data_IF_154127502101
#
_entry.id   IF_154127502101
#
_cell.length_a   1.000
_cell.length_b   1.000
_cell.length_c   1.000
_cell.angle_alpha   90.00
_cell.angle_beta   90.00
_cell.angle_gamma   90.00
#
_symmetry.space_group_name_H-M   'P 1'
#
loop_
_entity.id
_entity.type
_entity.pdbx_description
1 polymer ?
#
# COMPACT_ATOMS: atom_id res chain seq x y z
N UNK A 1 48.73 45.94 -21.03
CA UNK A 1 47.75 45.07 -20.15
C UNK A 1 47.08 44.16 -21.30
N UNK A 2 47.33 42.87 -20.87
CA UNK A 2 46.60 41.86 -21.82
C UNK A 2 45.77 41.04 -20.60
N UNK A 3 44.30 40.89 -21.04
CA UNK A 3 43.24 40.23 -20.19
C UNK A 3 43.67 38.73 -20.51
N UNK A 4 43.95 37.95 -19.31
CA UNK A 4 43.63 36.48 -19.51
C UNK A 4 42.37 36.48 -19.37
N UNK A 5 41.80 35.31 -20.49
CA UNK A 5 40.18 35.04 -20.10
C UNK A 5 40.47 33.24 -19.33
N UNK A 6 39.89 33.40 -18.65
CA UNK A 6 39.81 31.83 -17.83
C UNK A 6 38.42 31.38 -18.58
N UNK A 7 38.55 30.31 -18.61
CA UNK A 7 37.42 29.78 -19.34
C UNK A 7 36.82 28.48 -18.02
N UNK A 8 36.13 28.49 -17.42
CA UNK A 8 35.92 27.91 -16.39
C UNK A 8 35.26 26.76 -17.20
N UNK A 9 35.82 25.64 -17.43
CA UNK A 9 34.66 24.15 -18.08
C UNK A 9 34.27 23.72 -17.33
N UNK A 10 32.70 24.09 -16.95
CA UNK A 10 31.81 23.54 -15.80
C UNK A 10 31.22 22.06 -15.96
N UNK A 11 32.46 21.03 -16.44
CA UNK A 11 31.59 19.62 -16.77
C UNK A 11 30.45 19.00 -15.72
N UNK A 12 29.39 19.01 -16.32
CA UNK A 12 28.20 18.34 -16.13
C UNK A 12 27.89 17.08 -16.19
N UNK A 13 28.40 16.17 -14.91
CA UNK A 13 28.26 15.23 -14.77
C UNK A 13 26.85 14.75 -14.52
N UNK A 14 26.45 14.25 -16.09
CA UNK A 14 25.22 13.38 -16.41
C UNK A 14 25.05 12.23 -15.85
N UNK A 15 24.68 12.00 -14.53
CA UNK A 15 24.24 10.51 -14.22
C UNK A 15 23.10 10.31 -15.02
N UNK A 16 22.86 9.43 -15.26
CA UNK A 16 22.26 8.45 -16.13
C UNK A 16 21.90 7.53 -15.01
N UNK A 17 20.87 8.07 -13.95
CA UNK A 17 19.79 6.67 -13.35
C UNK A 17 19.34 6.27 -14.44
N UNK A 18 20.01 4.97 -14.43
CA UNK A 18 19.33 3.54 -14.69
C UNK A 18 18.11 3.15 -13.99
N UNK A 19 16.96 3.86 -15.36
CA UNK A 19 15.47 3.34 -14.31
C UNK A 19 16.04 2.09 -14.25
N UNK A 20 15.41 1.45 -12.42
CA UNK A 20 15.42 0.18 -12.30
C UNK A 20 14.17 -0.61 -12.81
N UNK A 21 14.17 -1.37 -13.78
CA UNK A 21 13.38 -2.01 -14.13
C UNK A 21 12.53 -3.09 -13.34
N UNK A 22 11.17 -2.74 -13.12
CA UNK A 22 10.54 -3.54 -12.49
C UNK A 22 10.34 -4.98 -12.33
N UNK A 23 10.69 -5.13 -11.13
CA UNK A 23 10.70 -7.06 -10.61
C UNK A 23 9.17 -7.89 -10.89
N UNK A 24 9.33 -8.88 -11.55
CA UNK A 24 8.36 -9.22 -11.97
C UNK A 24 7.67 -9.81 -10.85
N UNK A 25 6.16 -9.87 -11.13
CA UNK A 25 5.65 -10.57 -10.35
C UNK A 25 5.15 -12.45 -9.85
N UNK A 26 6.28 -12.92 -9.28
CA UNK A 26 5.95 -14.45 -9.60
C UNK A 26 5.01 -15.20 -8.74
N UNK A 27 4.68 -14.96 -7.40
CA UNK A 27 3.86 -14.84 -6.95
C UNK A 27 2.77 -14.12 -6.13
N UNK A 28 1.53 -14.63 -5.61
CA UNK A 28 0.74 -13.71 -4.64
C UNK A 28 0.17 -14.32 -3.59
N UNK A 29 0.57 -13.67 -2.42
CA UNK A 29 0.15 -14.30 -1.27
C UNK A 29 -0.78 -13.97 -0.36
N UNK A 30 -1.93 -14.23 -0.12
CA UNK A 30 -3.17 -13.69 0.81
C UNK A 30 -2.78 -14.38 2.20
N UNK A 31 -2.84 -13.02 3.12
CA UNK A 31 -3.01 -13.12 4.54
C UNK A 31 -4.32 -12.71 4.87
N UNK A 32 -4.95 -13.35 6.21
CA UNK A 32 -5.74 -12.99 6.88
C UNK A 32 -4.78 -11.96 8.42
N UNK A 33 -4.81 -10.68 8.18
CA UNK A 33 -4.43 -9.65 8.93
C UNK A 33 -5.87 -9.82 9.72
N UNK A 34 -5.12 -9.80 11.50
CA UNK A 34 -6.16 -9.27 13.07
C UNK A 34 -4.95 -8.44 13.79
N UNK A 35 -6.03 -7.44 14.53
CA UNK A 35 -4.67 -6.59 15.32
C UNK A 35 -6.12 -6.01 16.04
N UNK A 36 -6.02 -6.47 17.12
CA UNK A 36 -6.41 -5.97 18.77
C UNK A 36 -5.92 -4.31 18.88
N UNK A 37 -6.23 -3.36 18.24
CA UNK A 37 -5.87 -2.01 18.06
C UNK A 37 -5.90 -1.00 19.29
N UNK A 38 -7.49 -1.70 19.62
CA UNK A 38 -7.95 -1.17 21.42
C UNK A 38 -7.90 -2.58 22.39
N UNK A 39 -6.67 -2.49 23.04
CA UNK A 39 -7.16 -3.18 24.11
C UNK A 39 -7.44 -3.71 24.84
N UNK A 40 -8.78 -2.05 25.06
CA UNK A 40 -9.97 -2.34 25.99
C UNK A 40 -10.81 -3.30 25.33
N UNK A 41 -10.99 -3.41 24.06
CA UNK A 41 -12.25 -3.76 23.34
C UNK A 41 -11.55 -5.42 22.43
N UNK A 42 -11.04 -5.88 23.41
CA UNK A 42 -10.28 -7.55 22.82
C UNK A 42 -11.01 -8.28 22.21
N UNK A 43 -12.92 -8.06 22.27
CA UNK A 43 -13.52 -8.70 21.31
C UNK A 43 -13.75 -8.52 20.25
N UNK A 44 -13.67 -6.79 19.78
CA UNK A 44 -13.33 -7.08 18.57
C UNK A 44 -12.06 -6.60 17.67
N UNK A 45 -11.72 -7.54 17.60
CA UNK A 45 -10.00 -6.96 16.77
C UNK A 45 -10.38 -6.62 15.74
N UNK A 46 -9.80 -5.88 14.82
CA UNK A 46 -9.66 -5.23 13.39
C UNK A 46 -9.29 -6.73 12.38
N UNK A 47 -10.03 -6.93 11.42
CA UNK A 47 -9.88 -8.33 10.66
C UNK A 47 -9.53 -7.30 8.90
N UNK A 48 -8.82 -8.14 8.08
CA UNK A 48 -8.33 -7.47 6.71
C UNK A 48 -7.82 -8.44 6.17
N UNK A 49 -8.71 -8.28 5.02
CA UNK A 49 -7.46 -9.53 3.90
C UNK A 49 -6.49 -8.53 3.57
N UNK A 50 -5.07 -9.37 2.59
CA UNK A 50 -4.14 -8.68 2.83
C UNK A 50 -3.34 -9.55 1.64
N UNK A 51 -2.74 -8.76 0.98
CA UNK A 51 -1.80 -9.51 -0.09
C UNK A 51 -0.54 -9.13 -0.02
N UNK A 52 0.08 -10.35 0.10
CA UNK A 52 1.83 -9.69 -0.55
C UNK A 52 1.72 -10.23 -2.17
N UNK A 53 2.13 -9.44 -2.74
CA UNK A 53 3.15 -9.73 -4.21
C UNK A 53 4.30 -9.75 -4.08
N UNK A 54 5.34 -11.26 -4.08
CA UNK A 54 6.83 -11.42 -4.41
C UNK A 54 7.28 -11.57 -5.65
N UNK A 55 8.61 -11.19 -5.81
CA UNK A 55 9.14 -11.37 -7.18
C UNK A 55 10.36 -12.20 -6.58
N UNK A 56 10.97 -11.86 -7.36
CA UNK A 56 12.92 -12.26 -7.12
C UNK A 56 13.26 -11.49 -6.25
N UNK A 57 13.69 -10.00 -6.32
CA UNK A 57 13.96 -9.20 -5.84
C UNK A 57 12.92 -8.02 -5.14
N UNK A 58 11.97 -7.84 -5.39
CA UNK A 58 11.05 -6.86 -4.82
C UNK A 58 9.72 -7.62 -4.38
N UNK A 59 9.08 -6.98 -3.58
CA UNK A 59 8.00 -7.34 -2.75
C UNK A 59 6.61 -6.36 -2.40
N UNK A 60 5.66 -6.44 -2.45
CA UNK A 60 4.72 -5.22 -2.08
C UNK A 60 3.56 -5.79 -1.09
N UNK A 61 3.47 -5.53 -0.10
CA UNK A 61 2.57 -6.12 1.00
C UNK A 61 1.63 -4.85 1.23
N UNK A 62 -0.04 -4.75 0.37
CA UNK A 62 -1.33 -4.13 0.77
C UNK A 62 -2.48 -4.54 0.72
N UNK A 63 -3.42 -3.72 1.38
CA UNK A 63 -4.99 -4.23 1.64
C UNK A 63 -5.57 -5.28 0.34
N UNK A 64 -5.50 -6.01 0.43
CA UNK A 64 -6.64 -6.72 -0.48
C UNK A 64 -7.90 -6.52 -1.45
N UNK A 65 -8.74 -6.39 0.28
CA UNK A 65 -9.80 -4.99 0.72
C UNK A 65 -10.21 -3.96 0.28
N UNK A 66 -9.07 -3.34 -0.10
CA UNK A 66 -9.12 -1.92 -0.51
C UNK A 66 -8.83 -2.11 -2.20
N UNK A 67 -8.09 -3.07 -2.52
CA UNK A 67 -7.99 -3.74 -4.05
C UNK A 67 -9.48 -3.65 -4.37
N UNK A 68 -10.00 -5.09 -4.09
CA UNK A 68 -11.43 -5.16 -4.59
C UNK A 68 -12.29 -4.01 -4.32
N UNK A 69 -12.54 -2.67 -3.53
CA UNK A 69 -13.32 -1.75 -3.43
C UNK A 69 -12.62 -0.71 -4.77
N UNK A 70 -11.52 -0.54 -4.86
CA UNK A 70 -10.92 -0.32 -6.22
C UNK A 70 -11.29 -0.90 -7.35
N UNK A 71 -11.70 -1.93 -7.97
CA UNK A 71 -12.10 -2.49 -8.58
C UNK A 71 -13.42 -2.62 -8.72
N UNK A 72 -14.37 -2.81 -7.49
CA UNK A 72 -15.65 -2.45 -7.81
C UNK A 72 -16.36 -1.05 -7.99
N UNK A 73 -15.43 0.11 -7.45
CA UNK A 73 -15.54 1.56 -8.17
C UNK A 73 -15.29 1.33 -9.44
N UNK A 74 -14.11 0.84 -9.64
CA UNK A 74 -13.92 0.89 -11.43
C UNK A 74 -14.94 0.37 -12.74
N UNK A 75 -15.51 -0.74 -12.09
CA UNK A 75 -16.82 -1.26 -12.65
C UNK A 75 -17.79 -0.32 -12.54
N UNK A 76 -18.57 0.15 -11.36
CA UNK A 76 -19.31 0.82 -11.36
C UNK A 76 -18.82 2.43 -12.22
N UNK A 77 -17.74 3.15 -12.15
CA UNK A 77 -18.31 4.02 -13.22
C UNK A 77 -18.05 3.53 -14.47
N UNK A 78 -16.96 2.50 -14.81
CA UNK A 78 -17.62 2.50 -16.06
C UNK A 78 -18.79 1.70 -16.76
N UNK A 79 -19.72 1.22 -15.53
CA UNK A 79 -21.14 1.27 -16.41
C UNK A 79 -21.78 2.44 -16.11
N UNK A 80 -21.51 3.64 -15.31
CA UNK A 80 -22.17 4.96 -15.34
C UNK A 80 -21.29 5.62 -16.43
N UNK A 81 -20.74 5.25 -17.43
CA UNK A 81 -20.09 5.79 -18.43
C UNK A 81 -20.51 5.39 -19.94
N UNK A 82 -20.83 3.67 -19.65
CA UNK A 82 -21.73 3.64 -20.69
C UNK A 82 -23.16 3.58 -20.78
N UNK A 83 -23.93 3.61 -19.59
CA UNK A 83 -25.04 3.94 -19.83
C UNK A 83 -25.29 5.57 -20.20
N UNK A 84 -24.43 6.45 -20.13
CA UNK A 84 -24.24 8.03 -20.29
C UNK A 84 -23.66 8.49 -21.16
N UNK A 85 -23.36 7.06 -22.52
CA UNK A 85 -22.71 7.23 -23.48
C UNK A 85 -23.40 8.30 -24.64
N UNK A 86 -22.78 9.06 -25.03
CA UNK A 86 -23.42 10.24 -26.02
C UNK A 86 -23.71 11.76 -25.27
N UNK A 87 -23.68 11.61 -24.03
CA UNK A 87 -23.91 12.62 -23.10
C UNK A 87 -22.20 13.82 -23.19
N UNK A 88 -22.65 14.77 -23.45
CA UNK A 88 -21.19 15.58 -23.41
C UNK A 88 -20.69 15.85 -21.78
N UNK A 89 -22.10 15.69 -20.72
CA UNK A 89 -21.52 15.74 -19.41
C UNK A 89 -21.97 14.75 -18.58
N UNK A 90 -20.92 13.78 -18.56
CA UNK A 90 -21.09 12.67 -17.70
C UNK A 90 -21.23 13.22 -16.36
N UNK A 91 -22.35 12.74 -15.48
CA UNK A 91 -21.81 12.38 -14.10
C UNK A 91 -21.61 11.59 -13.27
N UNK A 92 -20.87 11.28 -12.56
CA UNK A 92 -20.03 10.26 -12.23
C UNK A 92 -20.35 10.37 -10.32
N UNK A 93 -21.25 9.42 -10.08
CA UNK A 93 -21.86 8.81 -8.77
C UNK A 93 -20.62 7.83 -8.23
N UNK A 94 -20.18 8.05 -7.26
CA UNK A 94 -19.51 7.01 -6.14
C UNK A 94 -20.09 6.97 -5.20
N UNK A 95 -20.60 5.93 -4.61
CA UNK A 95 -20.95 5.81 -3.07
C UNK A 95 -19.85 4.96 -2.62
N UNK A 96 -19.56 5.81 -1.70
CA UNK A 96 -18.54 5.32 -0.34
C UNK A 96 -19.09 4.53 0.30
N UNK A 97 -19.22 2.98 0.36
CA UNK A 97 -19.39 2.27 1.40
C UNK A 97 -18.30 1.40 2.50
N UNK A 98 -17.64 2.29 2.86
CA UNK A 98 -16.76 2.19 3.79
C UNK A 98 -17.21 1.86 4.71
N UNK A 99 -17.70 0.26 4.94
CA UNK A 99 -18.10 0.15 6.76
C UNK A 99 -17.00 -0.06 7.80
N UNK A 100 -16.00 -0.63 6.78
CA UNK A 100 -14.71 -0.72 8.58
C UNK A 100 -13.34 -0.34 7.65
N UNK A 101 -12.67 0.10 9.11
CA UNK A 101 -11.38 0.96 8.69
C UNK A 101 -10.48 -0.03 7.87
N UNK A 102 -9.68 0.57 6.72
CA UNK A 102 -8.74 -0.37 5.65
C UNK A 102 -7.26 0.01 6.17
N UNK A 103 -6.04 -0.88 5.88
CA UNK A 103 -5.02 -0.60 6.03
C UNK A 103 -4.39 0.64 4.78
N UNK A 104 -3.98 1.63 5.20
CA UNK A 104 -4.12 2.67 4.19
C UNK A 104 -2.48 2.64 3.57
N UNK A 105 -1.74 2.06 4.07
CA UNK A 105 -0.21 1.85 4.03
C UNK A 105 -0.32 0.80 3.32
N UNK A 106 0.73 0.90 2.08
CA UNK A 106 1.73 -0.20 1.08
C UNK A 106 2.99 -0.27 1.67
N UNK A 107 3.60 -1.01 1.83
CA UNK A 107 4.77 -1.84 2.04
C UNK A 107 5.54 -2.70 0.80
N UNK A 108 6.59 -1.69 0.15
CA UNK A 108 7.43 -2.10 -1.07
C UNK A 108 8.95 -2.59 0.12
N UNK A 109 9.07 -3.59 -0.51
CA UNK A 109 10.77 -3.86 -0.10
C UNK A 109 11.34 -4.46 -1.15
N UNK A 110 12.52 -4.11 -1.17
CA UNK A 110 14.37 -4.24 -2.38
C UNK A 110 15.03 -4.99 -1.69
N UNK A 111 15.10 -6.20 -1.96
CA UNK A 111 16.27 -6.88 -1.40
C UNK A 111 17.31 -6.36 -1.57
N UNK A 112 17.78 -6.42 -2.55
CA UNK A 112 19.15 -6.16 -3.17
C UNK A 112 19.45 -4.23 -2.65
N UNK A 113 18.67 -3.69 -2.99
CA UNK A 113 19.05 -2.38 -2.77
C UNK A 113 18.40 -2.42 -1.10
N UNK A 114 18.32 -3.13 0.25
CA UNK A 114 18.41 -2.74 1.46
C UNK A 114 17.28 -1.67 1.61
N UNK A 115 16.11 -1.16 0.76
CA UNK A 115 15.13 -0.57 0.91
C UNK A 115 13.90 -0.72 1.12
N UNK A 116 13.33 0.02 2.16
CA UNK A 116 11.85 0.11 2.34
C UNK A 116 11.12 1.18 1.74
N UNK A 117 10.06 1.35 1.45
CA UNK A 117 9.12 2.07 0.87
C UNK A 117 7.91 2.00 1.18
N UNK A 118 7.10 3.22 2.28
CA UNK A 118 6.15 2.98 2.57
C UNK A 118 5.09 4.21 1.43
N UNK A 119 4.31 3.35 1.12
CA UNK A 119 3.51 4.04 0.14
C UNK A 119 2.08 4.78 1.05
N UNK A 120 1.64 5.88 1.12
CA UNK A 120 0.25 6.29 1.88
C UNK A 120 -0.44 7.59 0.82
N UNK A 121 -1.65 6.57 0.41
CA UNK A 121 -2.51 7.89 -0.37
C UNK A 121 -3.21 8.58 0.42
N UNK A 122 -2.90 9.79 0.42
CA UNK A 122 -4.01 11.07 0.33
C UNK A 122 -4.67 11.23 -0.62
N UNK A 123 -4.72 12.40 -1.41
CA UNK A 123 -4.88 12.77 -2.90
C UNK A 123 -4.34 12.18 -3.77
N UNK A 124 -2.53 12.56 -3.26
CA UNK A 124 -1.91 11.86 -4.36
C UNK A 124 -1.43 10.74 -3.69
N UNK A 125 -0.40 9.61 -4.43
CA UNK A 125 0.57 9.08 -3.67
C UNK A 125 1.75 8.88 -2.96
N UNK A 126 2.19 9.26 -1.91
CA UNK A 126 2.78 9.76 -1.07
C UNK A 126 3.82 8.74 -1.00
N UNK A 127 5.27 8.30 -1.18
CA UNK A 127 6.24 7.67 -0.79
C UNK A 127 7.21 7.98 0.17
N UNK A 128 7.31 7.37 1.02
CA UNK A 128 8.59 7.53 2.23
C UNK A 128 9.45 6.26 2.09
N UNK A 129 11.07 6.89 1.66
CA UNK A 129 12.18 5.62 1.52
C UNK A 129 12.58 5.58 3.16
N UNK A 130 12.93 4.51 3.22
CA UNK A 130 13.39 3.99 4.82
C UNK A 130 14.62 3.08 4.08
N UNK A 131 16.10 2.40 4.86
CA UNK A 131 16.74 1.65 5.32
C UNK A 131 15.28 0.34 5.43
N UNK A 132 15.82 -0.57 4.59
CA UNK A 132 15.19 -2.12 4.91
C UNK A 132 15.78 -2.21 6.05
N UNK A 133 15.08 -2.66 7.80
CA UNK A 133 14.98 -3.54 8.53
C UNK A 133 15.80 -4.35 8.26
N UNK A 134 17.39 -4.54 9.45
CA UNK A 134 17.66 -6.09 9.50
C UNK A 134 17.15 -6.53 10.86
N UNK A 135 16.05 -7.55 10.60
CA UNK A 135 15.63 -8.31 11.81
C UNK A 135 16.44 -9.63 11.69
N UNK A 136 16.72 -9.09 13.72
CA UNK A 136 17.61 -10.40 14.12
C UNK A 136 17.03 -12.06 14.09
N UNK A 137 16.55 -12.21 13.54
CA UNK A 137 15.88 -13.54 13.96
C UNK A 137 16.59 -15.24 14.72
N UNK A 138 16.21 -15.53 15.50
CA UNK A 138 16.48 -16.29 16.02
C UNK A 138 15.74 -17.51 15.35
N UNK A 139 15.81 -18.50 14.46
CA UNK A 139 15.58 -19.02 13.66
C UNK A 139 15.89 -20.74 15.48
N UNK A 140 14.63 -21.60 14.94
CA UNK A 140 14.39 -22.79 15.90
C UNK A 140 14.40 -23.49 15.48
N UNK A 141 14.31 -24.83 16.07
CA UNK A 141 14.34 -26.57 15.77
C UNK A 141 12.74 -26.80 15.17
N UNK A 142 11.92 -26.24 16.23
CA UNK A 142 10.70 -26.39 16.10
C UNK A 142 9.90 -26.16 14.91
N UNK A 143 9.13 -27.43 13.86
CA UNK A 143 8.41 -27.28 12.93
C UNK A 143 7.47 -27.47 13.16
N UNK A 144 6.00 -26.94 12.27
CA UNK A 144 4.55 -26.82 12.55
C UNK A 144 4.72 -26.72 10.54
N UNK A 145 3.31 -27.58 10.62
CA UNK A 145 2.59 -27.16 8.85
C UNK A 145 1.62 -26.90 8.74
N UNK A 146 1.32 -25.42 7.76
CA UNK A 146 0.31 -24.88 7.55
C UNK A 146 -0.40 -25.18 6.56
N UNK A 147 -1.71 -25.31 6.49
CA UNK A 147 -2.05 -25.87 5.28
C UNK A 147 -1.53 -26.45 4.26
N UNK A 148 -0.98 -27.49 5.05
CA UNK A 148 0.15 -28.91 4.68
C UNK A 148 1.56 -28.08 3.58
N UNK A 149 1.81 -26.67 4.20
CA UNK A 149 3.01 -26.15 3.93
C UNK A 149 4.01 -26.68 5.09
N UNK A 150 5.33 -27.12 4.94
CA UNK A 150 6.22 -27.49 6.23
C UNK A 150 6.82 -26.10 6.39
N UNK A 151 6.93 -25.80 7.68
CA UNK A 151 7.25 -24.45 8.43
C UNK A 151 8.37 -24.74 10.03
N UNK A 152 9.30 -23.96 9.87
CA UNK A 152 10.08 -23.54 10.77
C UNK A 152 9.86 -22.18 11.63
N UNK A 153 9.95 -22.39 13.09
CA UNK A 153 9.84 -21.23 14.00
C UNK A 153 10.74 -20.72 13.85
N UNK A 154 10.51 -19.48 13.88
CA UNK A 154 11.49 -18.14 14.22
C UNK A 154 11.41 -16.91 15.08
N UNK A 155 12.13 -16.59 15.80
CA UNK A 155 11.94 -15.48 16.80
C UNK A 155 12.63 -14.16 16.50
N UNK A 156 11.97 -12.98 17.00
CA UNK A 156 13.03 -11.85 16.90
C UNK A 156 12.06 -10.80 18.00
N UNK A 157 13.20 -9.47 18.10
CA UNK A 157 12.44 -8.79 19.14
C UNK A 157 12.54 -7.42 17.82
N UNK A 158 11.23 -6.85 17.47
CA UNK A 158 11.17 -5.84 16.05
C UNK A 158 10.31 -5.03 16.66
N UNK A 159 10.39 -3.72 16.52
CA UNK A 159 9.73 -2.55 16.74
C UNK A 159 8.79 -2.40 17.61
N UNK A 160 9.67 -2.71 18.89
CA UNK A 160 8.72 -2.98 20.04
C UNK A 160 7.87 -4.39 20.85
N UNK A 161 7.93 -5.25 19.53
CA UNK A 161 7.29 -6.24 19.75
C UNK A 161 8.47 -7.48 19.75
N UNK A 162 7.71 -8.98 20.63
CA UNK A 162 8.72 -9.93 20.58
C UNK A 162 7.37 -10.81 19.43
N UNK A 163 8.09 -10.96 18.41
CA UNK A 163 7.46 -11.68 16.96
C UNK A 163 7.77 -13.28 17.19
N UNK A 164 7.13 -14.01 17.10
CA UNK A 164 7.37 -15.47 16.42
C UNK A 164 6.92 -15.40 15.25
N UNK A 165 7.62 -16.04 14.48
CA UNK A 165 7.15 -16.57 12.81
C UNK A 165 7.55 -17.84 12.47
N UNK A 166 6.53 -18.49 11.20
CA UNK A 166 6.58 -19.64 11.23
C UNK A 166 7.23 -19.50 9.68
N UNK A 167 7.86 -19.89 8.80
CA UNK A 167 8.51 -19.94 7.21
C UNK A 167 8.52 -21.03 7.11
N UNK A 168 8.29 -20.93 5.33
CA UNK A 168 8.79 -22.49 4.55
C UNK A 168 10.03 -21.93 3.93
N UNK A 169 10.70 -22.64 3.76
CA UNK A 169 12.00 -22.64 3.36
C UNK A 169 12.00 -22.97 1.74
N UNK A 170 10.91 -23.90 1.59
CA UNK A 170 10.68 -24.82 0.12
C UNK A 170 9.67 -23.54 -0.43
N UNK A 171 9.63 -22.45 -0.47
CA UNK A 171 8.78 -21.20 -0.97
C UNK A 171 10.06 -20.39 -0.53
N UNK A 172 11.40 -19.97 -1.67
CA UNK A 172 12.33 -19.19 -1.14
C UNK A 172 12.47 -17.73 -1.65
N UNK A 173 10.86 -16.94 -0.94
CA UNK A 173 10.65 -16.09 -1.76
C UNK A 173 11.19 -14.89 0.30
N UNK A 174 12.23 -14.49 0.43
CA UNK A 174 13.05 -13.68 1.90
C UNK A 174 11.97 -12.61 2.26
N UNK A 175 10.36 -12.70 1.74
CA UNK A 175 9.59 -11.33 2.00
C UNK A 175 8.27 -12.42 2.79
N UNK A 176 7.90 -11.19 3.52
CA UNK A 176 6.39 -11.54 4.70
C UNK A 176 5.53 -10.28 4.53
N UNK A 177 4.43 -10.66 5.26
CA UNK A 177 3.31 -9.21 5.50
C UNK A 177 3.87 -8.42 6.45
N UNK A 178 3.28 -7.19 6.03
CA UNK A 178 3.95 -6.09 6.99
C UNK A 178 5.64 -5.93 6.32
N UNK A 179 6.32 -5.33 7.52
CA UNK A 179 7.75 -4.98 7.74
C UNK A 179 8.63 -6.23 7.28
N UNK A 180 7.83 -7.99 8.36
CA UNK A 180 8.63 -8.52 8.16
C UNK A 180 9.08 -9.62 7.26
N UNK A 181 10.71 -9.48 7.26
CA UNK A 181 11.77 -9.81 6.12
C UNK A 181 12.73 -10.80 6.33
N UNK A 182 13.53 -11.04 6.01
CA UNK A 182 15.01 -11.62 6.06
C UNK A 182 14.92 -12.92 6.47
N UNK A 183 13.84 -13.28 6.45
CA UNK A 183 13.99 -15.14 6.78
C UNK A 183 14.48 -16.16 5.67
N UNK A 184 14.96 -16.99 5.73
CA UNK A 184 15.45 -17.85 4.48
C UNK A 184 14.30 -18.99 3.98
N UNK A 185 12.81 -17.91 3.78
CA UNK A 185 12.12 -18.54 2.92
C UNK A 185 10.98 -17.55 3.28
N UNK A 186 9.52 -17.82 2.31
CA UNK A 186 7.98 -17.16 2.70
C UNK A 186 7.66 -17.29 4.28
N UNK A 187 7.36 -16.07 5.10
CA UNK A 187 7.06 -16.28 6.41
C UNK A 187 5.46 -16.70 5.97
N UNK A 188 5.13 -17.56 6.32
CA UNK A 188 3.81 -18.33 6.39
C UNK A 188 2.77 -17.56 7.32
N UNK A 189 3.05 -17.41 8.62
CA UNK A 189 2.52 -17.03 9.79
C UNK A 189 3.13 -15.94 10.59
N UNK A 190 3.00 -14.99 11.06
CA UNK A 190 3.70 -14.30 12.15
C UNK A 190 2.73 -13.60 13.63
N UNK A 191 2.85 -13.67 14.38
CA UNK A 191 2.36 -13.04 15.77
C UNK A 191 2.99 -12.66 16.42
N UNK A 192 2.64 -11.51 17.62
CA UNK A 192 3.40 -11.07 18.57
C UNK A 192 3.11 -12.21 19.84
N UNK A 193 4.16 -11.98 20.93
CA UNK A 193 3.67 -12.93 21.96
C UNK A 193 2.42 -13.17 22.34
N UNK A 194 1.67 -11.67 22.34
CA UNK A 194 -0.19 -11.75 23.16
C UNK A 194 -1.07 -11.64 22.17
N UNK A 195 -0.35 -12.16 20.81
CA UNK A 195 -1.22 -12.56 19.73
C UNK A 195 -2.24 -11.32 19.51
N UNK A 196 -2.16 -10.18 19.96
CA UNK A 196 -2.26 -8.61 19.72
C UNK A 196 -1.96 -8.64 18.20
N UNK A 197 -1.77 -8.48 17.63
CA UNK A 197 -1.39 -8.56 15.83
C UNK A 197 -1.02 -10.18 15.61
N UNK A 198 -1.69 -10.45 14.43
CA UNK A 198 -1.35 -11.87 13.88
C UNK A 198 -1.59 -11.53 12.40
N UNK A 199 -0.36 -12.41 11.61
CA UNK A 199 -0.63 -12.64 10.27
C UNK A 199 -0.82 -14.00 10.17
N UNK A 200 -2.51 -14.55 9.19
CA UNK A 200 -2.44 -15.74 9.08
C UNK A 200 -2.64 -15.94 7.48
N UNK A 201 -1.79 -17.52 6.82
CA UNK A 201 -1.55 -17.72 5.70
C UNK A 201 -3.24 -18.21 5.33
N UNK A 202 -3.49 -17.10 4.17
CA UNK A 202 -4.67 -17.56 3.70
C UNK A 202 -4.78 -18.48 2.28
N UNK A 203 -3.60 -18.30 1.55
CA UNK A 203 -3.83 -18.85 0.34
C UNK A 203 -2.85 -18.23 -0.71
N UNK A 204 -2.16 -19.08 -1.63
CA UNK A 204 -0.95 -19.00 -2.55
C UNK A 204 -1.37 -19.33 -3.81
N UNK A 205 -0.91 -18.16 -4.86
CA UNK A 205 -0.89 -18.26 -6.30
C UNK A 205 -0.17 -17.76 -7.18
N UNK A 206 0.84 -18.75 -7.86
CA UNK A 206 1.65 -18.59 -8.60
C UNK A 206 1.26 -17.62 -10.00
N UNK A 207 2.06 -16.50 -10.19
CA UNK A 207 1.42 -15.54 -10.88
C UNK A 207 2.02 -16.84 -12.80
N UNK A 208 1.31 -16.62 -13.26
CA UNK A 208 1.69 -17.50 -15.28
C UNK A 208 2.12 -16.60 -15.93
N UNK A 209 3.00 -16.68 -16.80
CA UNK A 209 3.79 -15.62 -17.50
C UNK A 209 2.72 -15.37 -18.50
N UNK A 210 1.49 -15.44 -18.48
CA UNK A 210 0.30 -15.47 -19.82
C UNK A 210 0.40 -14.13 -20.21
N UNK A 211 1.35 -13.81 -21.55
CA UNK A 211 0.84 -12.51 -22.12
C UNK A 211 -0.07 -11.52 -22.91
N UNK A 212 -1.30 -12.04 -21.47
CA UNK A 212 -2.50 -12.04 -22.30
C UNK A 212 -3.60 -11.33 -20.80
N UNK A 213 -2.98 -11.03 -20.26
CA UNK A 213 -3.87 -10.10 -18.69
C UNK A 213 -3.70 -8.66 -18.68
N UNK A 214 -4.10 -8.30 -20.15
CA UNK A 214 -4.64 -6.85 -20.48
C UNK A 214 -4.97 -6.07 -19.51
N UNK A 215 -5.06 -6.37 -18.02
CA UNK A 215 -5.22 -5.65 -17.17
C UNK A 215 -4.31 -5.07 -16.19
N UNK A 216 -3.43 -4.54 -16.99
CA UNK A 216 -1.95 -3.53 -16.64
C UNK A 216 -3.39 -2.14 -16.13
N UNK A 217 -3.23 -2.37 -14.90
CA UNK A 217 -4.28 -1.29 -14.57
C UNK A 217 -3.46 -0.38 -13.91
N UNK A 218 -3.44 0.77 -14.80
CA UNK A 218 -2.49 2.28 -14.77
C UNK A 218 -3.03 2.78 -13.28
N UNK A 219 -1.97 3.18 -12.78
CA UNK A 219 -2.55 3.74 -11.51
C UNK A 219 -3.68 4.96 -11.57
N UNK A 220 -4.46 4.43 -11.18
CA UNK A 220 -5.92 6.02 -10.94
C UNK A 220 -6.51 5.84 -12.41
N UNK A 221 -6.38 4.99 -13.20
CA UNK A 221 -7.09 5.15 -14.25
C UNK A 221 -8.10 4.24 -15.30
N UNK A 222 -9.08 4.65 -15.76
CA UNK A 222 -10.33 3.68 -16.04
C UNK A 222 -10.00 4.13 -17.53
N UNK A 223 -10.12 2.65 -18.72
CA UNK A 223 -10.80 2.80 -19.80
C UNK A 223 -11.74 3.11 -19.54
N UNK A 224 -11.99 3.48 -21.32
CA UNK A 224 -13.32 4.15 -21.69
C UNK A 224 -14.08 2.65 -21.89
N UNK A 225 -15.30 3.33 -22.06
CA UNK A 225 -16.52 1.82 -22.52
C UNK A 225 -15.83 1.38 -24.17
N UNK A 226 -15.71 2.28 -24.74
CA UNK A 226 -15.16 2.10 -26.46
C UNK A 226 -13.76 1.64 -26.37
N UNK A 227 -12.95 1.11 -25.40
CA UNK A 227 -11.88 0.80 -25.38
C UNK A 227 -10.94 2.20 -26.12
N UNK A 228 -11.02 2.95 -26.41
CA UNK A 228 -10.65 4.47 -27.18
C UNK A 228 -9.68 5.55 -26.61
N UNK A 229 -10.24 5.08 -25.43
CA UNK A 229 -9.47 6.07 -24.04
C UNK A 229 -9.20 5.37 -22.84
N UNK A 230 -8.32 6.49 -21.85
CA UNK A 230 -8.24 6.44 -20.61
C UNK A 230 -8.66 7.52 -19.75
N UNK A 231 -9.58 7.87 -18.82
CA UNK A 231 -9.79 9.24 -17.86
C UNK A 231 -9.05 8.65 -16.64
N UNK A 232 -8.07 9.82 -16.60
CA UNK A 232 -7.49 9.77 -14.83
C UNK A 232 -8.85 9.93 -13.98
N UNK A 233 -8.49 9.70 -12.52
CA UNK A 233 -9.81 9.56 -11.69
C UNK A 233 -8.94 10.45 -10.61
N UNK A 234 -9.28 11.42 -10.81
CA UNK A 234 -8.30 12.42 -9.48
C UNK A 234 -9.17 12.20 -8.29
N UNK A 235 -8.57 12.06 -7.29
CA UNK A 235 -9.51 12.13 -5.45
C UNK A 235 -9.62 10.52 -5.19
N UNK A 236 -10.28 9.64 -6.37
CA UNK A 236 -10.89 8.67 -6.37
C UNK A 236 -9.32 7.29 -6.13
N UNK A 237 -9.13 6.53 -5.40
CA UNK A 237 -8.91 5.13 -5.71
C UNK A 237 -9.19 4.08 -6.33
N UNK A 238 -8.59 4.20 -7.76
CA UNK A 238 -9.26 3.08 -8.53
C UNK A 238 -7.85 2.04 -8.99
N UNK A 239 -6.90 2.64 -8.11
CA UNK A 239 -5.51 1.68 -8.33
C UNK A 239 -5.56 0.04 -8.33
N UNK A 240 -5.17 -0.64 -9.13
CA UNK A 240 -5.12 -1.71 -9.27
C UNK A 240 -4.00 -2.79 -9.62
N UNK A 241 -3.05 -1.64 -9.57
CA UNK A 241 -1.43 -1.80 -10.59
C UNK A 241 -1.10 -3.16 -9.79
N UNK A 242 -1.26 -3.41 -8.44
CA UNK A 242 -0.94 -4.49 -7.92
C UNK A 242 -1.12 -5.48 -8.34
N UNK A 243 -2.43 -6.19 -9.09
CA UNK A 243 -2.79 -7.09 -9.85
C UNK A 243 -2.39 -7.42 -11.11
N UNK A 244 -1.36 -6.65 -11.44
CA UNK A 244 -0.43 -6.47 -13.39
C UNK A 244 0.70 -7.83 -12.97
N UNK A 245 1.54 -8.10 -13.54
CA UNK A 245 2.43 -8.49 -13.60
C UNK A 245 3.90 -8.06 -12.87
N UNK A 246 4.30 -6.82 -12.53
CA UNK A 246 5.17 -6.11 -12.44
C UNK A 246 5.10 -5.35 -10.78
N UNK A 247 5.93 -5.79 -10.09
CA UNK A 247 5.89 -5.11 -8.78
C UNK A 247 6.78 -3.91 -9.28
N UNK A 248 5.86 -2.44 -9.24
CA UNK A 248 6.59 -0.98 -9.57
C UNK A 248 6.21 -0.21 -8.55
N UNK A 249 6.54 1.06 -8.25
CA UNK A 249 6.23 2.13 -7.53
C UNK A 249 5.25 2.95 -8.49
N UNK A 250 4.29 3.76 -7.98
CA UNK A 250 3.22 4.83 -8.98
C UNK A 250 4.56 5.45 -9.47
N UNK A 251 4.67 6.09 -10.86
CA UNK A 251 5.20 6.90 -11.65
C UNK A 251 5.04 8.32 -11.42
N UNK A 252 3.34 8.69 -10.72
CA UNK A 252 3.39 10.02 -10.28
C UNK A 252 3.43 10.13 -9.00
N UNK A 253 4.11 9.54 -7.58
CA UNK A 253 3.95 9.07 -6.47
C UNK A 253 5.05 10.60 -5.93
N UNK A 254 4.40 11.04 -5.13
CA UNK A 254 5.18 12.43 -4.73
C UNK A 254 6.26 11.79 -3.11
N UNK A 255 7.58 11.66 -3.41
CA UNK A 255 8.70 11.70 -2.51
C UNK A 255 8.63 12.20 -1.49
N UNK A 256 8.56 12.23 -0.07
CA UNK A 256 8.82 12.76 0.95
C UNK A 256 8.89 12.12 2.44
N UNK A 257 9.21 13.06 3.53
CA UNK A 257 9.56 12.20 4.30
C UNK A 257 8.72 11.94 5.68
N UNK A 258 8.20 10.68 6.40
CA UNK A 258 7.14 10.67 7.53
C UNK A 258 6.74 11.90 8.13
N UNK A 259 7.48 12.41 8.47
CA UNK A 259 7.15 13.99 9.07
C UNK A 259 6.30 15.21 8.34
N UNK A 260 6.75 15.25 7.28
CA UNK A 260 6.00 16.01 6.46
C UNK A 260 4.44 15.46 6.36
N UNK A 261 4.90 13.82 5.88
CA UNK A 261 3.20 13.41 5.71
C UNK A 261 2.01 13.84 6.39
N UNK A 262 2.75 13.46 8.06
CA UNK A 262 2.01 13.55 9.27
C UNK A 262 1.38 15.06 9.37
N UNK A 263 2.41 15.82 8.86
CA UNK A 263 1.63 17.77 8.68
C UNK A 263 0.61 17.29 8.17
N UNK A 264 1.07 17.24 6.71
CA UNK A 264 -0.16 16.74 5.62
C UNK A 264 -1.62 16.41 5.66
N UNK A 265 -1.30 15.19 7.04
CA UNK A 265 -2.90 14.58 7.93
C UNK A 265 -3.24 15.23 8.08
N UNK A 266 -2.36 15.84 9.17
CA UNK A 266 -2.43 17.18 10.71
C UNK A 266 -3.78 18.23 9.84
N UNK A 267 -3.40 18.64 8.56
CA UNK A 267 -3.63 19.69 7.85
C UNK A 267 -5.11 19.35 7.14
N UNK A 268 -4.98 18.15 6.57
CA UNK A 268 -6.27 17.28 6.43
C UNK A 268 -7.43 17.28 7.08
N UNK A 269 -7.30 16.98 8.28
CA UNK A 269 -8.11 16.34 9.36
C UNK A 269 -8.55 17.52 9.88
N UNK A 270 -7.80 18.95 9.66
CA UNK A 270 -8.17 20.34 10.27
C UNK A 270 -9.14 20.72 9.48
N UNK A 271 -8.74 20.63 7.96
CA UNK A 271 -9.65 21.39 7.30
C UNK A 271 -9.89 20.45 6.17
N UNK A 272 -10.59 19.40 6.00
CA UNK A 272 -10.87 18.28 4.65
C UNK A 272 -11.20 19.08 3.73
N UNK A 273 -11.76 20.51 3.82
CA UNK A 273 -12.73 20.83 2.60
C UNK A 273 -11.63 21.74 1.43
N UNK A 274 -11.26 22.88 2.57
CA UNK A 274 -9.84 23.25 1.63
C UNK A 274 -8.43 22.50 2.07
N UNK A 275 -8.70 21.75 1.97
CA UNK A 275 -7.62 20.46 1.80
C UNK A 275 -7.87 20.02 0.33
N UNK A 276 -9.10 19.30 0.42
CA UNK A 276 -9.42 19.13 -1.10
C UNK A 276 -9.20 19.74 -2.10
N UNK A 277 -10.11 21.49 -1.55
CA UNK A 277 -9.80 22.08 -2.68
C UNK A 277 -8.29 23.00 -3.20
N UNK A 278 -7.49 22.60 -2.23
CA UNK A 278 -6.13 23.09 -2.52
C UNK A 278 -5.16 22.17 -3.54
N UNK A 279 -5.54 20.81 -2.60
CA UNK A 279 -5.28 19.37 -3.90
C UNK A 279 -5.67 19.84 -5.58
N UNK A 280 -6.65 19.93 -5.35
CA UNK A 280 -7.73 19.91 -6.76
C UNK A 280 -7.11 20.77 -7.73
N UNK A 281 -6.83 22.29 -7.05
CA UNK A 281 -5.91 23.46 -7.36
C UNK A 281 -4.60 23.32 -8.19
N UNK A 282 -3.98 22.31 -7.04
CA UNK A 282 -2.52 22.15 -7.63
C UNK A 282 -2.65 20.87 -8.75
N UNK A 283 -3.86 20.16 -9.05
CA UNK A 283 -3.62 19.15 -9.79
C UNK A 283 -4.09 19.64 -11.27
N UNK A 284 -4.45 21.05 -11.42
CA UNK A 284 -4.77 21.83 -12.36
C UNK A 284 -6.15 21.51 -12.66
N UNK A 285 -7.02 20.92 -11.82
CA UNK A 285 -8.62 20.44 -11.92
C UNK A 285 -9.30 22.27 -11.81
N UNK A 286 -10.73 22.59 -12.49
CA UNK A 286 -11.62 23.21 -12.33
C UNK A 286 -12.29 22.82 -11.66
N UNK A 287 -13.50 22.54 -10.87
CA UNK A 287 -14.55 22.38 -10.14
C UNK A 287 -14.40 22.36 -8.93
N UNK A 288 -16.25 22.45 -8.29
CA UNK A 288 -16.59 21.98 -7.32
C UNK A 288 -16.81 21.22 -7.03
N UNK A 289 -15.66 20.45 -5.79
CA UNK A 289 -16.16 19.41 -4.70
C UNK A 289 -17.52 19.43 -3.68
N UNK A 290 -18.24 19.09 -3.98
CA UNK A 290 -19.52 19.05 -3.01
C UNK A 290 -19.77 17.79 -2.74
N UNK A 291 -18.62 17.42 -1.24
CA UNK A 291 -19.26 16.04 -0.23
C UNK A 291 -20.21 16.48 0.50
N UNK A 292 -21.67 15.83 0.12
CA UNK A 292 -22.59 16.00 0.57
C UNK A 292 -22.26 15.44 2.37
N UNK A 293 -21.60 16.03 2.96
CA UNK A 293 -21.48 16.17 4.69
C UNK A 293 -22.89 14.43 4.59
N UNK A 294 -22.03 13.31 5.04
CA UNK A 294 -22.37 12.72 5.70
C UNK A 294 -24.04 12.92 6.80
N UNK A 295 -25.35 12.94 6.75
CA UNK A 295 -26.19 13.31 7.99
C UNK A 295 -25.37 13.41 9.22
N UNK A 296 -24.79 14.15 10.00
CA UNK A 296 -24.69 14.26 11.58
C UNK A 296 -25.99 13.72 11.79
N UNK A 297 -25.85 12.85 13.11
CA UNK A 297 -26.61 12.00 13.66
C UNK A 297 -26.82 12.98 14.37
N UNK A 298 -28.05 13.80 14.21
CA UNK A 298 -28.92 14.50 15.04
C UNK A 298 -28.82 13.78 16.58
N UNK A 299 -27.77 14.16 17.60
CA UNK A 299 -27.58 13.38 18.29
C UNK A 299 -26.27 13.46 19.14
N UNK A 300 -25.87 14.18 19.97
CA UNK A 300 -24.64 14.21 20.25
C UNK A 300 -23.97 13.01 20.62
N UNK A 301 -23.35 12.05 19.41
CA UNK A 301 -21.96 11.36 19.78
C UNK A 301 -21.26 11.76 18.87
N UNK A 302 -20.36 12.53 19.03
CA UNK A 302 -19.12 12.71 17.97
C UNK A 302 -18.47 11.44 17.68
N UNK A 303 -18.33 10.61 16.50
CA UNK A 303 -17.84 9.82 15.79
C UNK A 303 -16.34 9.59 16.98
N UNK A 304 -16.65 8.92 17.46
CA UNK A 304 -15.06 8.74 18.55
C UNK A 304 -14.25 8.24 17.69
N UNK A 305 -13.21 8.59 16.89
CA UNK A 305 -11.98 8.48 16.43
C UNK A 305 -12.09 6.79 17.00
N UNK A 306 -11.39 5.47 16.69
CA UNK A 306 -11.12 4.25 17.25
C UNK A 306 -10.09 4.49 17.96
N UNK A 307 -10.04 4.27 19.54
CA UNK A 307 -8.89 4.58 20.37
C UNK A 307 -7.86 3.89 19.90
N UNK A 308 -6.67 4.38 19.22
CA UNK A 308 -5.71 2.97 19.03
C UNK A 308 -4.82 3.38 19.94
N UNK A 309 -4.94 2.76 21.36
CA UNK A 309 -4.18 2.53 22.20
C UNK A 309 -2.73 1.41 22.31
N UNK A 310 -3.24 0.33 21.12
CA UNK A 310 -2.01 -0.60 20.64
C UNK A 310 -1.73 -1.04 19.06
N UNK A 311 -0.43 0.55 19.07
CA UNK A 311 0.28 0.99 17.58
C UNK A 311 0.68 -0.77 17.30
N UNK A 312 0.91 -1.23 15.84
CA UNK A 312 1.79 -1.86 15.25
C UNK A 312 3.26 -1.89 15.90
N UNK A 313 3.54 -0.82 15.58
CA UNK A 313 5.07 -0.50 15.97
C UNK A 313 4.70 0.64 17.54
N UNK A 314 5.36 0.04 18.30
CA UNK A 314 5.09 0.54 19.41
C UNK A 314 6.59 1.86 19.54
N UNK A 315 6.59 2.79 19.87
CA UNK A 315 6.96 3.81 19.85
C UNK A 315 8.24 3.67 20.97
N UNK A 316 9.69 4.09 21.37
CA UNK A 316 10.42 4.03 21.82
C UNK A 316 10.74 2.89 22.40
N UNK A 317 10.48 1.54 21.83
CA UNK A 317 10.96 0.39 22.15
C UNK A 317 11.71 -0.32 20.99
N UNK A 318 13.20 -0.16 20.85
CA UNK A 318 14.04 -1.05 20.08
C UNK A 318 14.26 -2.16 19.87
#
# INVERSE_FOLDING_TARGET
>A
MKPILIICLATVLSFSVKAQNPDKALARVRYTFIHISDTTQRDKPHTENMLLVTGKNASVYTSYDKLNQALNTQKQIQEQMKNQAGNSNIKIEVKSEMKVPLTQEDYFFFANEHKMITKERLFNNYLIEETAPQIDWKILKDTMSFSGIPCQKATATFKGRKWVAWFATEIPFQSGPWKLNGLPGLIIEAYDEKKEVKFTFAGLENVKDDANQTNSGEDGKIVTPNGTGVVKMVGIDVSTAYLGPEIKLPADAIKTTRKELDKLKAARDKDPQGFMQAQMAASGMQGSFKANPAPRPTGGTAISKPEINNPIEIPGKK
#
